data_IF_489253416262
#
_entry.id   IF_489253416262
#
_cell.length_a   1.000
_cell.length_b   1.000
_cell.length_c   1.000
_cell.angle_alpha   90.00
_cell.angle_beta   90.00
_cell.angle_gamma   90.00
#
_symmetry.space_group_name_H-M   'P 1'
#
loop_
_entity.id
_entity.type
_entity.pdbx_description
1 polymer ?
#
# COMPACT_ATOMS: atom_id res chain seq x y z
N UNK A 1 2.69 4.38 32.20
CA UNK A 1 1.83 4.67 30.96
C UNK A 1 2.11 4.81 29.67
N UNK A 2 3.17 3.57 29.46
CA UNK A 2 3.67 4.33 28.04
C UNK A 2 3.72 3.03 27.39
N UNK A 3 3.70 1.57 27.44
CA UNK A 3 3.35 0.69 27.41
C UNK A 3 2.03 -0.08 26.45
N UNK A 4 1.26 0.41 26.60
CA UNK A 4 -0.58 -0.15 26.66
C UNK A 4 -0.42 0.42 24.72
N UNK A 5 -0.15 1.63 24.29
CA UNK A 5 0.30 1.95 22.93
C UNK A 5 0.88 1.18 22.03
N UNK A 6 1.82 0.95 22.25
CA UNK A 6 2.94 0.16 21.72
C UNK A 6 2.35 -1.38 21.18
N UNK A 7 1.70 -2.17 22.59
CA UNK A 7 1.47 -3.26 22.43
C UNK A 7 0.19 -3.39 21.72
N UNK A 8 -0.82 -2.11 21.11
CA UNK A 8 -2.07 -1.99 20.50
C UNK A 8 -1.35 -2.20 19.05
N UNK A 9 -0.54 -1.25 18.62
CA UNK A 9 0.32 -1.03 17.11
C UNK A 9 0.72 -2.24 17.00
N UNK A 10 1.61 -2.95 17.73
CA UNK A 10 1.84 -4.13 17.58
C UNK A 10 1.30 -5.81 16.93
N UNK A 11 -0.29 -5.22 17.96
CA UNK A 11 -0.81 -6.37 17.68
C UNK A 11 -1.74 -6.04 16.30
N UNK A 12 -1.73 -5.24 15.72
CA UNK A 12 -2.65 -5.03 14.85
C UNK A 12 -1.84 -5.03 13.45
N UNK A 13 -0.62 -4.74 13.78
CA UNK A 13 0.61 -5.04 12.53
C UNK A 13 0.77 -6.76 12.30
N UNK A 14 0.54 -6.93 13.35
CA UNK A 14 0.83 -9.02 13.21
C UNK A 14 -0.83 -9.15 12.51
N UNK A 15 -1.98 -9.28 13.27
CA UNK A 15 -3.48 -9.29 12.16
C UNK A 15 -3.34 -8.99 11.12
N UNK A 16 -2.40 -7.30 10.52
CA UNK A 16 -2.27 -6.94 9.46
C UNK A 16 -1.56 -8.14 8.43
N UNK A 17 -0.14 -8.30 9.02
CA UNK A 17 0.24 -9.54 8.27
C UNK A 17 -0.18 -11.05 8.09
N UNK A 18 -0.83 -11.26 9.01
CA UNK A 18 -1.55 -12.30 9.26
C UNK A 18 -2.47 -12.40 7.92
N UNK A 19 -2.98 -11.76 7.53
CA UNK A 19 -3.58 -11.48 6.77
C UNK A 19 -3.75 -11.67 5.56
N UNK A 20 -2.22 -10.65 5.47
CA UNK A 20 -1.94 -10.24 3.81
C UNK A 20 -1.11 -11.81 3.85
N UNK A 21 -0.61 -12.98 4.69
CA UNK A 21 0.09 -14.16 4.39
C UNK A 21 -0.93 -15.36 4.05
N UNK A 22 -2.18 -15.12 3.68
CA UNK A 22 -3.17 -16.12 3.30
C UNK A 22 -2.76 -16.23 1.90
N UNK A 23 -2.84 -17.48 0.90
CA UNK A 23 -2.48 -17.72 -0.55
C UNK A 23 -3.60 -18.78 -1.08
N UNK A 24 -4.38 -19.27 0.03
CA UNK A 24 -5.59 -20.44 -0.37
C UNK A 24 -6.87 -19.77 -0.99
N UNK A 25 -7.35 -21.11 -1.65
CA UNK A 25 -8.88 -20.29 -2.16
C UNK A 25 -9.57 -20.03 -0.84
N UNK A 26 -11.16 -19.07 -0.82
CA UNK A 26 -11.91 -19.07 0.28
C UNK A 26 -11.41 -18.72 1.79
N UNK A 27 -10.65 -17.68 1.98
CA UNK A 27 -9.95 -17.08 3.36
C UNK A 27 -11.55 -16.87 4.27
N UNK A 28 -11.22 -16.91 5.25
CA UNK A 28 -11.87 -17.11 6.49
C UNK A 28 -11.63 -15.56 6.64
N UNK A 29 -12.55 -14.92 7.72
CA UNK A 29 -12.74 -13.42 7.68
C UNK A 29 -11.90 -12.74 8.64
N UNK A 30 -10.74 -13.67 9.47
CA UNK A 30 -9.59 -13.38 10.15
C UNK A 30 -8.39 -13.07 9.46
N UNK A 31 -8.99 -13.85 7.58
CA UNK A 31 -7.85 -13.14 6.66
C UNK A 31 -7.61 -12.36 6.08
N UNK A 32 -9.49 -11.86 5.85
CA UNK A 32 -9.90 -10.66 5.19
C UNK A 32 -9.32 -9.11 5.73
N UNK A 33 -9.51 -8.48 4.79
CA UNK A 33 -8.44 -7.22 4.76
C UNK A 33 -9.22 -5.78 4.64
N UNK A 34 -9.26 -4.83 5.75
CA UNK A 34 -9.98 -4.02 5.43
C UNK A 34 -9.26 -2.90 4.85
N UNK A 35 -9.83 -2.32 3.73
CA UNK A 35 -8.74 -1.44 3.04
C UNK A 35 -8.25 -0.55 3.70
N UNK A 36 -9.18 0.20 4.89
CA UNK A 36 -8.66 1.91 4.69
C UNK A 36 -7.05 1.61 5.73
N UNK A 37 -7.12 0.88 6.36
CA UNK A 37 -5.66 0.85 7.06
C UNK A 37 -4.78 0.04 6.45
N UNK A 38 -4.50 -0.81 5.60
CA UNK A 38 -3.58 -2.48 5.09
C UNK A 38 -3.36 -1.68 3.45
N UNK A 39 -3.67 -0.66 3.32
CA UNK A 39 -3.15 0.13 1.80
C UNK A 39 -2.04 0.53 1.81
N UNK A 40 -0.80 0.81 2.86
CA UNK A 40 0.20 1.24 3.11
C UNK A 40 1.12 -0.14 3.20
N UNK A 41 0.72 -0.99 3.86
CA UNK A 41 1.34 -2.20 4.14
C UNK A 41 0.94 -2.80 2.75
N UNK A 42 0.37 -3.27 1.80
CA UNK A 42 0.08 -4.48 0.88
C UNK A 42 1.15 -3.72 -0.21
N UNK A 43 1.65 -2.11 -0.52
CA UNK A 43 2.45 -1.83 -1.50
C UNK A 43 3.94 -2.29 -0.90
N UNK A 44 4.43 -1.99 0.43
CA UNK A 44 5.69 -2.21 1.65
C UNK A 44 6.12 -3.90 1.19
N UNK A 45 4.68 -4.92 1.72
CA UNK A 45 4.87 -5.69 1.93
C UNK A 45 5.12 -6.77 0.35
N UNK A 46 4.74 -6.39 -0.67
CA UNK A 46 4.83 -7.22 -1.68
C UNK A 46 5.67 -6.61 -2.85
N UNK A 47 6.32 -4.89 -2.28
CA UNK A 47 6.75 -4.09 -3.10
C UNK A 47 6.00 -4.56 -4.70
N UNK A 48 5.32 -3.49 -4.39
CA UNK A 48 4.20 -2.91 -5.34
C UNK A 48 3.47 -1.62 -5.38
N UNK A 49 3.13 -1.19 -6.07
CA UNK A 49 2.51 0.42 -6.42
C UNK A 49 1.32 0.09 -6.00
N UNK A 50 0.35 0.27 -5.31
CA UNK A 50 -1.10 0.43 -5.13
C UNK A 50 -2.11 1.48 -4.99
N UNK A 51 -2.59 1.60 -6.62
CA UNK A 51 -3.39 2.52 -6.85
C UNK A 51 -4.93 2.49 -5.87
N UNK A 52 -5.58 3.26 -5.51
CA UNK A 52 -6.93 3.53 -4.80
C UNK A 52 -7.42 4.24 -5.20
N UNK A 53 -8.51 3.72 -6.25
CA UNK A 53 -9.40 4.26 -6.66
C UNK A 53 -10.90 4.54 -6.55
N UNK A 54 -11.49 5.76 -5.96
CA UNK A 54 -12.74 6.12 -5.24
C UNK A 54 -13.32 7.37 -5.82
N UNK A 55 -14.54 7.02 -5.92
CA UNK A 55 -15.15 8.40 -6.05
C UNK A 55 -14.99 9.61 -5.03
N UNK A 56 -14.69 8.94 -3.78
CA UNK A 56 -14.41 9.66 -2.79
C UNK A 56 -12.60 10.08 -2.95
N UNK A 57 -11.48 9.76 -3.58
CA UNK A 57 -10.22 9.93 -3.76
C UNK A 57 -10.21 8.78 -4.33
N UNK A 58 -9.27 9.62 -5.07
CA UNK A 58 -7.88 8.44 -5.36
C UNK A 58 -6.59 8.87 -4.92
N UNK A 59 -5.68 7.84 -4.93
CA UNK A 59 -4.41 7.72 -4.21
C UNK A 59 -3.50 6.71 -4.49
N UNK A 60 -2.60 7.17 -4.90
CA UNK A 60 -1.08 6.29 -5.01
C UNK A 60 -0.55 6.32 -3.16
N UNK A 61 -0.06 4.72 -3.55
CA UNK A 61 0.41 4.23 -2.16
C UNK A 61 2.22 3.31 -2.54
N UNK A 62 3.12 4.07 -2.41
CA UNK A 62 4.93 3.17 -2.46
C UNK A 62 5.11 2.62 -1.33
N UNK A 63 5.64 1.45 -2.23
CA UNK A 63 6.82 0.67 -1.14
C UNK A 63 7.57 1.75 -0.03
N UNK A 64 7.01 1.24 1.07
CA UNK A 64 7.74 2.14 2.05
C UNK A 64 9.38 1.60 2.66
N UNK A 65 9.74 0.33 2.24
CA UNK A 65 10.53 0.26 3.03
C UNK A 65 11.04 -0.81 1.57
N UNK A 66 11.51 -0.21 0.43
CA UNK A 66 12.18 -1.08 -0.65
C UNK A 66 12.99 -0.09 -1.98
N UNK A 67 13.86 -0.14 -1.39
CA UNK A 67 14.65 0.67 -2.91
C UNK A 67 13.82 0.65 -4.12
N UNK A 68 14.53 1.86 -4.76
CA UNK A 68 13.79 2.19 -6.00
C UNK A 68 14.21 0.82 -7.35
N UNK A 69 14.03 -0.19 -7.38
CA UNK A 69 14.08 -0.63 -8.88
C UNK A 69 14.14 -0.27 -10.07
N UNK A 70 14.57 -0.67 -11.46
CA UNK A 70 14.56 -0.15 -12.46
C UNK A 70 13.13 -0.30 -13.08
N UNK A 71 12.24 0.39 -14.06
CA UNK A 71 11.05 1.06 -14.09
C UNK A 71 10.25 -0.62 -14.56
N UNK A 72 11.26 -1.26 -15.81
CA UNK A 72 10.65 -2.86 -15.73
C UNK A 72 9.97 -3.72 -15.06
N UNK A 73 10.63 -3.20 -13.58
CA UNK A 73 10.28 -4.17 -12.45
C UNK A 73 9.26 -3.92 -11.43
N UNK A 74 8.52 -2.66 -12.02
CA UNK A 74 7.58 -1.63 -11.26
C UNK A 74 6.36 -2.53 -11.78
N UNK A 75 5.49 -2.78 -10.21
CA UNK A 75 4.21 -4.04 -10.45
C UNK A 75 3.03 -3.10 -9.77
N UNK A 76 1.88 -2.24 -10.70
CA UNK A 76 1.28 -1.98 -10.58
C UNK A 76 -0.28 -2.54 -9.82
N UNK A 77 -1.10 -2.01 -8.93
CA UNK A 77 -1.95 -2.71 -8.48
C UNK A 77 -2.62 -1.86 -8.60
N UNK A 78 -4.14 -1.77 -9.11
CA UNK A 78 -5.48 -0.75 -8.74
C UNK A 78 -6.43 -1.70 -8.05
N UNK A 79 -6.79 -0.75 -7.24
CA UNK A 79 -7.99 -1.23 -6.48
C UNK A 79 -9.24 -0.24 -6.14
N UNK A 80 -10.57 -0.26 -6.89
CA UNK A 80 -11.44 0.29 -6.77
C UNK A 80 -12.38 -0.43 -6.15
N UNK A 81 -13.32 0.95 -5.68
CA UNK A 81 -14.61 -0.09 -5.01
C UNK A 81 -15.54 -0.47 -6.56
N UNK A 82 -15.16 -0.07 -7.46
CA UNK A 82 -15.76 -0.83 -8.60
C UNK A 82 -14.50 -1.35 -9.24
N UNK A 83 -14.91 -2.17 -10.40
CA UNK A 83 -13.39 -2.63 -10.76
C UNK A 83 -12.75 -2.00 -11.95
N UNK A 84 -11.55 -1.38 -11.87
CA UNK A 84 -10.66 -0.47 -13.07
C UNK A 84 -9.79 -1.22 -13.61
N UNK A 85 -9.68 -0.85 -15.00
CA UNK A 85 -8.75 -1.54 -15.84
C UNK A 85 -8.12 -0.09 -16.30
N UNK A 86 -6.69 -0.50 -16.14
CA UNK A 86 -5.83 1.26 -16.76
C UNK A 86 -5.32 0.76 -17.61
N UNK A 87 -5.47 1.70 -18.93
CA UNK A 87 -4.58 1.62 -19.99
C UNK A 87 -3.65 1.98 -20.24
N UNK A 88 -2.42 2.18 -20.81
CA UNK A 88 -0.94 2.23 -20.87
C UNK A 88 -1.75 4.04 -20.90
N UNK A 89 -0.61 4.82 -20.12
CA UNK A 89 -0.82 6.20 -20.16
C UNK A 89 -1.57 6.62 -19.64
N UNK A 90 -2.45 6.29 -18.67
CA UNK A 90 -3.65 6.57 -17.94
C UNK A 90 -3.05 7.69 -16.97
N UNK A 91 -3.64 8.70 -15.97
CA UNK A 91 -2.85 9.49 -15.22
C UNK A 91 -2.76 8.78 -13.91
N UNK A 92 -1.78 8.99 -13.33
CA UNK A 92 -1.36 8.88 -11.91
C UNK A 92 -2.12 9.12 -11.27
N UNK A 93 -3.06 8.73 -9.94
CA UNK A 93 -3.19 9.30 -8.84
C UNK A 93 -2.38 10.42 -7.75
N UNK A 94 -2.71 11.31 -7.09
CA UNK A 94 -1.77 12.11 -6.07
C UNK A 94 -1.12 11.16 -5.40
N UNK A 95 0.64 10.96 -4.57
CA UNK A 95 0.63 10.30 -3.86
C UNK A 95 0.35 10.60 -2.64
N UNK A 96 -0.04 9.37 -1.67
CA UNK A 96 -0.50 9.87 -0.33
C UNK A 96 0.06 10.67 0.86
N UNK A 97 -0.20 11.74 1.41
CA UNK A 97 -0.38 13.25 2.29
C UNK A 97 0.80 11.83 3.24
N UNK A 98 0.81 11.04 4.07
CA UNK A 98 1.16 10.34 5.21
C UNK A 98 2.32 9.51 4.18
N UNK A 99 2.45 9.20 3.15
CA UNK A 99 3.67 8.48 2.85
C UNK A 99 5.05 9.67 3.27
N UNK A 100 4.74 10.88 2.82
CA UNK A 100 5.84 11.83 3.30
C UNK A 100 6.35 11.92 4.19
N UNK A 101 5.56 11.67 4.99
CA UNK A 101 5.91 11.63 7.01
C UNK A 101 6.29 10.55 7.28
N UNK A 102 5.97 8.89 6.83
CA UNK A 102 6.67 8.13 7.34
C UNK A 102 7.42 7.27 6.82
N UNK A 103 7.28 7.31 5.15
CA UNK A 103 8.55 6.64 4.55
C UNK A 103 9.89 6.43 5.35
N UNK A 104 10.56 5.37 4.84
CA UNK A 104 11.88 5.26 5.40
C UNK A 104 12.90 5.77 4.16
N UNK A 105 14.11 6.20 4.66
CA UNK A 105 15.32 7.58 3.77
C UNK A 105 15.66 6.35 2.68
N UNK A 106 15.77 5.37 2.61
CA UNK A 106 15.60 3.87 0.98
C UNK A 106 14.86 4.21 0.08
N UNK A 107 13.97 5.20 0.55
CA UNK A 107 12.35 5.06 -0.23
C UNK A 107 12.34 6.45 -0.97
N UNK A 108 13.51 7.28 -0.85
CA UNK A 108 12.56 8.74 -0.83
C UNK A 108 12.71 9.11 -2.58
N UNK A 109 13.54 7.77 -3.38
CA UNK A 109 13.75 7.90 -4.82
C UNK A 109 12.57 7.56 -5.70
N UNK A 110 11.49 6.96 -4.87
CA UNK A 110 10.34 6.73 -5.61
C UNK A 110 9.73 8.33 -5.78
N UNK A 111 9.95 9.25 -5.29
CA UNK A 111 9.22 10.54 -5.80
C UNK A 111 9.64 10.96 -6.62
N UNK A 112 10.50 10.61 -7.50
CA UNK A 112 11.17 11.36 -8.81
C UNK A 112 10.34 11.16 -9.91
N UNK A 113 9.73 9.72 -9.75
CA UNK A 113 8.99 9.28 -10.84
C UNK A 113 7.58 9.77 -10.84
N UNK A 114 7.06 9.51 -9.62
CA UNK A 114 5.82 9.93 -9.50
C UNK A 114 4.95 11.11 -9.01
N UNK A 115 6.23 12.05 -8.17
CA UNK A 115 5.36 13.77 -8.58
C UNK A 115 5.74 14.04 -9.77
N UNK A 116 4.13 14.25 -10.18
CA UNK A 116 4.12 14.71 -11.32
C UNK A 116 4.35 16.81 -10.53
#
# INVERSE_FOLDING_TARGET
>A
MVDLIGIGYANRYQELLHSLSFFGPNSRYDHWMIMSNTRYFIGSKYNVILLLISIQQCLTFLPSRSILGPHSSHKIIAIGYIYVFMQPGSPIPPIATKWFKYHHQCAVGWTTLYTT
#
